data_IF_684366295418
#
_entry.id   IF_684366295418
#
_cell.length_a   1.000
_cell.length_b   1.000
_cell.length_c   1.000
_cell.angle_alpha   90.00
_cell.angle_beta   90.00
_cell.angle_gamma   90.00
#
_symmetry.space_group_name_H-M   'P 1'
#
loop_
_entity.id
_entity.type
_entity.pdbx_description
1 polymer ?
#
# COMPACT_ATOMS: atom_id res chain seq x y z
N UNK A 1 -63.53 9.60 59.17
CA UNK A 1 -63.69 9.39 56.69
C UNK A 1 -62.39 9.65 55.96
N UNK A 2 -62.21 9.02 55.44
CA UNK A 2 -60.81 8.01 54.62
C UNK A 2 -59.40 8.73 54.60
N UNK A 3 -58.53 8.22 54.68
CA UNK A 3 -57.43 8.14 54.14
C UNK A 3 -57.27 9.11 52.67
N UNK A 4 -56.45 9.86 52.35
CA UNK A 4 -55.78 9.75 51.06
C UNK A 4 -54.51 10.68 51.02
N UNK A 5 -53.22 10.43 51.19
CA UNK A 5 -52.28 11.35 51.43
C UNK A 5 -50.82 10.87 50.96
N UNK A 6 -50.68 9.42 51.19
CA UNK A 6 -49.03 8.67 50.60
C UNK A 6 -49.34 8.42 49.37
N UNK A 7 -49.17 8.66 48.19
CA UNK A 7 -48.52 7.81 47.33
C UNK A 7 -48.04 8.19 46.07
N UNK A 8 -48.61 9.80 46.13
CA UNK A 8 -47.40 10.20 44.17
C UNK A 8 -46.17 10.54 44.53
N UNK A 9 -45.30 11.20 45.63
CA UNK A 9 -44.27 11.78 45.67
C UNK A 9 -43.45 10.32 45.50
N UNK A 10 -43.56 8.69 45.79
CA UNK A 10 -42.99 8.04 45.96
C UNK A 10 -42.97 7.20 44.47
N UNK A 11 -43.56 6.98 43.53
CA UNK A 11 -43.73 6.71 42.37
C UNK A 11 -42.98 7.55 41.41
N UNK A 12 -42.90 9.21 41.62
CA UNK A 12 -42.24 9.96 40.56
C UNK A 12 -40.75 9.79 40.85
N UNK A 13 -40.21 9.90 42.18
CA UNK A 13 -38.89 9.48 42.59
C UNK A 13 -38.26 8.29 42.24
N UNK A 14 -39.33 7.21 41.93
CA UNK A 14 -38.13 5.59 41.57
C UNK A 14 -38.53 5.87 39.55
N UNK A 15 -39.59 6.31 39.42
CA UNK A 15 -39.69 6.70 37.82
C UNK A 15 -38.54 7.46 37.37
N UNK A 16 -38.41 8.51 38.10
CA UNK A 16 -36.50 9.18 37.30
C UNK A 16 -35.31 8.77 37.66
N UNK A 17 -35.43 7.75 38.72
CA UNK A 17 -34.24 6.49 39.18
C UNK A 17 -34.69 5.58 37.85
N UNK A 18 -35.56 5.42 37.50
CA UNK A 18 -35.23 4.10 36.42
C UNK A 18 -35.15 4.72 34.94
N UNK A 19 -35.73 5.56 34.84
CA UNK A 19 -35.43 6.87 33.70
C UNK A 19 -34.29 7.11 33.24
N UNK A 20 -32.83 7.48 34.51
CA UNK A 20 -31.55 7.23 34.60
C UNK A 20 -30.61 6.46 34.55
N UNK A 21 -31.61 5.41 34.75
CA UNK A 21 -30.50 4.13 34.68
C UNK A 21 -30.74 3.37 33.11
N UNK A 22 -31.75 3.75 32.53
CA UNK A 22 -31.80 3.43 31.27
C UNK A 22 -31.15 4.42 30.50
N UNK A 23 -31.10 5.39 30.43
CA UNK A 23 -30.34 6.26 29.87
C UNK A 23 -28.79 6.44 30.06
N UNK A 24 -28.61 5.76 31.34
CA UNK A 24 -26.91 5.33 30.96
C UNK A 24 -26.79 3.89 30.52
N UNK A 25 -27.69 2.79 30.72
CA UNK A 25 -27.32 1.41 30.26
C UNK A 25 -27.21 2.07 28.85
N UNK A 26 -28.47 3.00 28.03
CA UNK A 26 -28.53 3.27 26.39
C UNK A 26 -27.19 4.20 26.02
N UNK A 27 -26.21 5.00 26.55
CA UNK A 27 -25.69 5.55 26.83
C UNK A 27 -24.41 4.65 26.83
N UNK A 28 -24.27 3.71 27.44
CA UNK A 28 -23.01 2.83 27.50
C UNK A 28 -23.00 2.27 26.36
N UNK A 29 -24.52 1.20 25.84
CA UNK A 29 -24.39 0.24 24.77
C UNK A 29 -24.18 1.53 23.70
N UNK A 30 -24.05 2.59 23.16
CA UNK A 30 -23.26 3.71 22.07
C UNK A 30 -22.32 3.68 22.44
N UNK A 31 -21.85 3.97 23.65
CA UNK A 31 -20.18 4.14 23.52
C UNK A 31 -19.41 2.63 23.64
N UNK A 32 -20.28 1.28 23.60
CA UNK A 32 -19.28 0.62 23.65
C UNK A 32 -19.73 -0.29 22.06
N UNK A 33 -20.56 0.47 21.22
CA UNK A 33 -20.81 -0.11 20.04
C UNK A 33 -20.25 0.98 18.59
N UNK A 34 -19.72 1.99 19.65
CA UNK A 34 -18.76 3.21 18.51
C UNK A 34 -17.64 2.52 18.43
N UNK A 35 -16.66 1.68 19.31
CA UNK A 35 -15.45 1.08 19.04
C UNK A 35 -15.23 -0.02 18.17
N UNK A 36 -15.73 0.14 17.31
CA UNK A 36 -15.36 -1.37 16.04
C UNK A 36 -15.76 -1.06 14.65
N UNK A 37 -15.56 -0.02 14.18
CA UNK A 37 -15.01 0.66 13.03
C UNK A 37 -13.90 -0.05 12.53
N UNK A 38 -13.54 -1.47 11.72
CA UNK A 38 -12.24 -1.72 11.51
C UNK A 38 -12.00 -1.04 10.60
N UNK A 39 -10.95 -0.12 10.73
CA UNK A 39 -10.19 0.78 9.61
C UNK A 39 -10.34 -0.67 8.83
N UNK A 40 -11.27 -0.18 7.19
CA UNK A 40 -11.13 -1.12 6.66
C UNK A 40 -9.60 -1.12 5.79
N UNK A 41 -9.12 -1.97 5.71
CA UNK A 41 -8.08 -2.38 4.77
C UNK A 41 -7.57 -2.55 3.60
N UNK A 42 -8.76 -1.38 2.85
CA UNK A 42 -9.27 -1.53 1.53
C UNK A 42 -8.14 -0.64 0.87
N UNK A 43 -7.95 -1.46 -0.16
CA UNK A 43 -7.58 -0.45 -1.52
C UNK A 43 -8.09 0.07 -1.94
N UNK A 44 -9.90 0.11 -2.27
CA UNK A 44 -10.53 1.16 -2.35
C UNK A 44 -10.72 2.69 -1.28
N UNK A 45 -10.78 3.55 -2.06
CA UNK A 45 -11.21 4.74 -1.96
C UNK A 45 -9.14 5.11 -1.19
N UNK A 46 -8.39 4.48 -1.57
CA UNK A 46 -6.76 4.85 -1.33
C UNK A 46 -6.46 4.79 -2.16
N UNK A 47 -4.69 5.50 -2.28
CA UNK A 47 -3.94 5.98 -3.14
C UNK A 47 -4.09 4.60 -4.27
N UNK A 48 -4.08 3.46 -4.15
CA UNK A 48 -4.27 2.81 -5.74
C UNK A 48 -5.41 2.75 -6.00
N UNK A 49 -6.68 2.95 -5.25
CA UNK A 49 -7.96 2.41 -6.04
C UNK A 49 -8.29 3.90 -7.43
N UNK A 50 -8.47 2.88 -8.11
CA UNK A 50 -8.66 3.65 -9.73
C UNK A 50 -10.21 2.97 -10.35
N UNK A 51 -11.15 2.96 -9.20
CA UNK A 51 -12.46 2.72 -9.69
C UNK A 51 -13.61 4.06 -9.68
N UNK A 52 -14.71 4.08 -9.43
CA UNK A 52 -15.29 5.02 -9.55
C UNK A 52 -14.96 5.78 -7.95
N UNK A 53 -15.12 6.82 -8.08
CA UNK A 53 -14.95 7.55 -7.06
C UNK A 53 -13.97 8.31 -6.70
N UNK A 54 -12.55 7.76 -6.75
CA UNK A 54 -11.38 7.91 -6.35
C UNK A 54 -10.89 8.87 -6.93
N UNK A 55 -9.82 9.52 -6.61
CA UNK A 55 -8.86 11.22 -6.71
C UNK A 55 -8.36 10.69 -8.89
N UNK A 56 -8.12 9.72 -8.80
CA UNK A 56 -8.11 8.95 -10.20
C UNK A 56 -9.23 8.03 -10.42
N UNK A 57 -9.93 8.46 -11.68
CA UNK A 57 -10.80 7.22 -11.70
C UNK A 57 -10.82 6.62 -13.13
N UNK A 58 -11.02 5.69 -13.12
CA UNK A 58 -11.68 4.81 -14.17
C UNK A 58 -13.27 5.38 -14.60
N UNK A 59 -13.24 5.59 -15.75
CA UNK A 59 -14.79 5.89 -16.43
C UNK A 59 -15.55 4.48 -17.27
N UNK A 60 -14.66 3.60 -17.78
CA UNK A 60 -14.74 2.51 -18.67
C UNK A 60 -16.16 1.35 -17.78
N UNK A 61 -17.11 1.70 -18.19
CA UNK A 61 -18.41 0.74 -17.14
C UNK A 61 -18.05 -0.63 -17.00
N UNK A 62 -17.35 -1.68 -17.86
CA UNK A 62 -16.70 -2.61 -18.11
C UNK A 62 -15.80 -3.01 -16.82
N UNK A 63 -14.87 -2.47 -16.39
CA UNK A 63 -14.54 -2.56 -15.32
C UNK A 63 -14.74 -1.73 -14.09
N UNK A 64 -15.39 -0.63 -13.98
CA UNK A 64 -15.99 -0.01 -12.82
C UNK A 64 -16.36 -0.25 -12.39
N UNK A 65 -15.74 -0.27 -10.36
CA UNK A 65 -15.94 -1.27 -9.15
C UNK A 65 -14.27 -2.22 -9.56
N UNK A 66 -13.82 -2.85 -10.08
CA UNK A 66 -13.14 -3.92 -10.11
C UNK A 66 -11.70 -2.99 -9.57
N UNK A 67 -11.78 -3.17 -8.72
CA UNK A 67 -10.52 -2.08 -7.56
C UNK A 67 -8.82 -3.03 -8.04
N UNK A 68 -8.95 -4.16 -8.38
CA UNK A 68 -7.69 -4.93 -8.47
C UNK A 68 -7.16 -5.15 -9.68
N UNK A 69 -8.31 -4.97 -10.72
CA UNK A 69 -7.74 -5.01 -11.99
C UNK A 69 -6.56 -4.15 -12.68
N UNK A 70 -6.49 -2.87 -12.01
CA UNK A 70 -5.36 -2.29 -12.65
C UNK A 70 -3.94 -2.89 -12.00
N UNK A 71 -3.77 -3.68 -11.10
CA UNK A 71 -2.54 -4.08 -10.86
C UNK A 71 -3.07 -6.08 -11.02
N UNK A 72 -3.85 -6.56 -11.24
CA UNK A 72 -3.60 -8.58 -11.36
C UNK A 72 -4.88 -8.47 -12.24
N UNK A 73 -4.89 -9.75 -13.00
CA UNK A 73 -5.99 -10.21 -13.84
C UNK A 73 -5.89 -11.77 -12.98
N UNK A 74 -7.01 -12.48 -13.72
CA UNK A 74 -7.06 -13.71 -12.97
C UNK A 74 -6.17 -14.52 -13.99
N UNK A 75 -6.06 -14.94 -14.96
CA UNK A 75 -5.00 -15.24 -15.77
C UNK A 75 -4.33 -14.33 -16.78
N UNK A 76 -3.47 -15.03 -17.70
CA UNK A 76 -2.75 -14.68 -18.49
C UNK A 76 -1.79 -13.06 -18.37
N UNK A 77 -1.65 -12.90 -16.48
CA UNK A 77 -0.74 -11.70 -16.17
C UNK A 77 0.85 -11.99 -16.42
N UNK A 78 1.62 -11.53 -16.19
CA UNK A 78 3.14 -11.57 -15.67
C UNK A 78 3.44 -12.35 -14.58
N UNK A 79 4.28 -12.80 -14.36
CA UNK A 79 4.54 -13.76 -13.30
C UNK A 79 5.54 -13.10 -12.49
N UNK A 80 6.13 -11.90 -12.64
CA UNK A 80 7.00 -10.90 -11.51
C UNK A 80 6.31 -10.67 -10.15
N UNK A 81 5.37 -10.64 -10.69
CA UNK A 81 4.64 -10.15 -9.46
C UNK A 81 3.06 -11.17 -9.99
N UNK A 82 2.31 -11.45 -8.83
CA UNK A 82 1.67 -12.67 -9.03
C UNK A 82 0.45 -12.12 -9.99
N UNK A 83 0.03 -12.69 -11.05
CA UNK A 83 -0.41 -12.39 -12.56
C UNK A 83 -0.38 -10.94 -12.51
N UNK A 84 0.09 -10.09 -12.79
CA UNK A 84 0.42 -8.74 -12.64
C UNK A 84 -0.07 -8.12 -14.02
N UNK A 85 -1.25 -7.58 -14.27
CA UNK A 85 -1.91 -6.75 -15.59
C UNK A 85 -1.30 -5.53 -16.14
N UNK A 86 0.18 -5.34 -16.20
CA UNK A 86 0.63 -4.41 -16.86
C UNK A 86 2.03 -5.35 -17.48
N UNK A 87 2.31 -4.12 -18.30
CA UNK A 87 3.50 -4.42 -18.65
C UNK A 87 4.49 -4.11 -17.75
N UNK A 88 5.93 -5.16 -18.23
CA UNK A 88 6.88 -4.61 -17.09
C UNK A 88 7.94 -2.68 -17.64
N UNK A 89 8.00 -1.74 -16.98
CA UNK A 89 9.05 -1.03 -17.72
C UNK A 89 9.66 -1.12 -18.18
N UNK A 90 10.60 -0.56 -19.33
CA UNK A 90 11.57 -1.01 -20.08
C UNK A 90 12.80 0.17 -19.94
N UNK A 91 12.33 0.95 -18.96
CA UNK A 91 12.80 2.44 -18.54
C UNK A 91 14.64 2.08 -18.11
N UNK A 92 15.33 2.61 -18.30
CA UNK A 92 16.63 2.50 -17.57
C UNK A 92 16.93 3.54 -16.66
N UNK A 93 17.07 3.33 -15.76
CA UNK A 93 17.25 3.77 -14.18
C UNK A 93 18.68 4.57 -14.14
N UNK A 94 18.81 5.76 -13.22
CA UNK A 94 19.94 5.76 -12.59
C UNK A 94 20.20 5.72 -11.28
N UNK A 95 21.04 4.75 -11.19
CA UNK A 95 20.74 4.02 -9.37
C UNK A 95 22.13 4.64 -8.86
N UNK A 96 21.81 4.15 -7.17
CA UNK A 96 22.79 4.44 -6.12
C UNK A 96 24.27 4.33 -6.57
N UNK A 97 24.83 5.39 -6.14
CA UNK A 97 26.35 5.58 -6.31
C UNK A 97 27.20 5.91 -4.85
N UNK A 98 27.54 5.23 -3.99
CA UNK A 98 27.96 6.23 -2.72
C UNK A 98 29.81 5.26 -2.11
N UNK A 99 30.48 5.77 -1.80
CA UNK A 99 31.89 5.32 -1.21
C UNK A 99 31.45 4.13 0.33
N UNK A 100 30.12 4.34 0.56
CA UNK A 100 29.59 3.82 1.95
C UNK A 100 28.70 3.01 1.75
N UNK A 101 27.99 2.16 0.53
CA UNK A 101 27.89 1.31 0.26
C UNK A 101 28.44 0.33 -0.29
N UNK A 102 28.10 -0.51 0.84
CA UNK A 102 28.20 -2.65 0.79
C UNK A 102 27.79 -2.89 -0.14
N UNK A 103 26.68 -2.78 -0.80
CA UNK A 103 25.88 -3.88 -1.71
C UNK A 103 26.20 -3.31 -2.69
N UNK A 104 26.74 -3.81 -3.94
CA UNK A 104 26.52 -3.38 -5.52
C UNK A 104 25.26 -2.95 -5.85
N UNK A 105 25.43 -1.55 -6.67
CA UNK A 105 24.18 -1.34 -7.26
C UNK A 105 23.21 -2.28 -8.15
N UNK A 106 22.21 -2.01 -8.23
CA UNK A 106 21.21 -2.95 -8.76
C UNK A 106 21.45 -2.87 -10.03
N UNK A 107 21.47 -3.51 -11.20
CA UNK A 107 21.03 -2.66 -12.61
C UNK A 107 20.26 -2.57 -12.68
N UNK A 108 19.50 -1.93 -13.84
CA UNK A 108 17.91 -1.64 -14.26
C UNK A 108 17.62 -3.05 -15.20
N UNK A 109 17.95 -3.47 -15.63
CA UNK A 109 17.13 -5.03 -15.42
C UNK A 109 16.56 -5.56 -14.27
N UNK A 110 17.75 -5.72 -13.29
CA UNK A 110 17.42 -5.94 -12.27
C UNK A 110 15.89 -5.30 -11.77
N UNK A 111 16.01 -4.26 -11.59
CA UNK A 111 14.93 -3.54 -11.13
C UNK A 111 13.55 -4.10 -11.97
N UNK A 112 13.83 -4.16 -13.28
CA UNK A 112 12.63 -4.26 -14.12
C UNK A 112 12.20 -5.75 -13.95
N UNK A 113 13.17 -7.02 -13.70
CA UNK A 113 12.43 -7.84 -13.69
C UNK A 113 12.17 -8.68 -11.65
N UNK A 114 12.70 -7.35 -11.20
CA UNK A 114 12.17 -8.03 -9.54
C UNK A 114 10.59 -7.13 -9.20
N UNK A 115 10.18 -7.72 -8.27
CA UNK A 115 8.60 -6.60 -7.34
C UNK A 115 8.66 -5.36 -7.58
N UNK A 116 10.04 -4.56 -7.56
CA UNK A 116 9.78 -3.62 -7.82
C UNK A 116 9.63 -2.60 -9.04
N UNK A 117 10.32 -3.51 -10.13
CA UNK A 117 9.40 -3.62 -11.28
C UNK A 117 7.86 -3.09 -11.50
N UNK A 118 7.28 -4.00 -10.87
CA UNK A 118 5.88 -3.92 -10.58
C UNK A 118 5.42 -2.08 -10.66
N UNK A 119 5.86 -1.95 -9.51
CA UNK A 119 5.53 -0.48 -8.81
C UNK A 119 6.21 0.63 -9.76
N UNK A 120 7.30 0.51 -10.47
CA UNK A 120 7.76 0.94 -11.79
C UNK A 120 7.04 1.40 -12.71
N UNK A 121 6.13 0.16 -12.80
CA UNK A 121 5.62 0.24 -14.34
C UNK A 121 4.31 1.43 -13.98
N UNK A 122 4.24 2.73 -12.74
CA UNK A 122 3.66 3.45 -12.76
C UNK A 122 4.30 4.17 -12.37
N UNK A 123 5.19 4.48 -11.25
CA UNK A 123 5.95 5.61 -10.35
C UNK A 123 7.04 5.66 -11.27
N UNK A 124 7.65 5.26 -12.16
CA UNK A 124 8.62 5.94 -12.98
C UNK A 124 8.26 6.74 -14.58
N UNK A 125 6.57 6.83 -14.54
CA UNK A 125 6.23 7.54 -15.65
C UNK A 125 6.49 6.87 -17.20
N UNK A 126 6.58 5.91 -17.27
CA UNK A 126 7.00 5.20 -18.14
C UNK A 126 5.80 4.40 -19.23
N UNK A 127 4.97 4.07 -18.39
CA UNK A 127 3.71 3.51 -18.96
C UNK A 127 2.51 4.33 -18.59
N UNK A 128 1.55 4.50 -19.25
CA UNK A 128 0.12 5.12 -19.11
C UNK A 128 -0.52 4.45 -17.74
N UNK A 129 -1.29 4.87 -16.87
CA UNK A 129 -2.09 4.23 -15.98
C UNK A 129 -2.89 3.08 -16.10
N UNK A 130 -3.63 3.83 -17.40
CA UNK A 130 -4.40 3.04 -18.32
C UNK A 130 -4.65 2.00 -19.15
N UNK A 131 -3.14 1.79 -19.13
CA UNK A 131 -2.84 0.89 -20.18
C UNK A 131 -2.64 -0.81 -19.05
N UNK A 132 -3.78 -1.86 -19.62
CA UNK A 132 -3.62 -3.14 -19.01
C UNK A 132 -3.06 -4.50 -19.88
N UNK A 133 -2.65 -5.34 -19.58
CA UNK A 133 -2.19 -6.23 -20.00
C UNK A 133 -3.51 -7.42 -20.61
N UNK A 134 -4.25 -7.58 -19.64
CA UNK A 134 -5.82 -7.89 -19.71
C UNK A 134 -6.99 -7.32 -19.08
N UNK A 135 -7.93 -7.30 -19.95
CA UNK A 135 -9.19 -6.76 -19.45
C UNK A 135 -10.26 -7.58 -20.23
N UNK A 136 -10.76 -8.72 -18.90
CA UNK A 136 -11.76 -9.33 -19.21
C UNK A 136 -11.72 -10.25 -20.39
N UNK A 137 -11.02 -10.96 -20.54
CA UNK A 137 -10.63 -11.63 -22.24
C UNK A 137 -10.64 -10.85 -23.81
N UNK A 138 -10.17 -9.27 -23.32
CA UNK A 138 -10.19 -8.34 -24.34
C UNK A 138 -8.93 -8.17 -24.58
N UNK A 139 -8.11 -9.01 -25.49
CA UNK A 139 -6.58 -8.99 -26.12
C UNK A 139 -5.63 -7.20 -25.21
N UNK A 140 -4.76 -7.45 -25.16
CA UNK A 140 -3.28 -6.93 -24.96
C UNK A 140 -3.63 -5.29 -25.41
N UNK A 141 -3.22 -4.26 -24.41
CA UNK A 141 -2.78 -2.95 -24.82
C UNK A 141 -4.49 -2.24 -25.23
N UNK A 142 -5.80 -2.42 -24.52
CA UNK A 142 -6.64 -1.57 -24.16
C UNK A 142 -6.58 -0.77 -22.99
N UNK A 143 -6.49 0.52 -23.64
CA UNK A 143 -6.17 1.85 -22.89
C UNK A 143 -7.97 1.87 -22.36
N UNK A 144 -7.89 2.47 -21.29
CA UNK A 144 -9.32 2.54 -20.53
C UNK A 144 -10.10 3.93 -19.82
N UNK A 145 -10.61 4.02 -20.17
CA UNK A 145 -10.53 5.96 -20.20
C UNK A 145 -10.90 6.56 -18.49
N UNK A 146 -9.89 7.46 -18.17
CA UNK A 146 -9.93 7.84 -16.85
C UNK A 146 -9.72 9.30 -16.68
N UNK A 147 -10.33 9.54 -15.58
CA UNK A 147 -10.58 11.18 -15.48
C UNK A 147 -9.63 11.44 -14.22
N UNK A 148 -9.08 12.51 -13.90
CA UNK A 148 -8.21 13.20 -12.99
C UNK A 148 -9.39 13.83 -11.85
N UNK A 149 -9.49 14.11 -10.76
CA UNK A 149 -9.97 14.78 -9.79
C UNK A 149 -9.10 16.04 -9.48
N UNK A 150 -10.04 17.09 -9.45
CA UNK A 150 -8.99 18.25 -8.35
C UNK A 150 -8.51 17.46 -6.67
N UNK A 151 -8.85 16.40 -6.20
CA UNK A 151 -8.05 15.32 -5.18
C UNK A 151 -6.87 14.88 -5.37
N UNK A 152 -6.92 14.74 -6.81
CA UNK A 152 -5.17 13.81 -7.24
C UNK A 152 -4.53 14.65 -6.89
N UNK A 153 -3.82 14.10 -6.06
CA UNK A 153 -1.64 14.48 -5.68
C UNK A 153 -0.96 14.47 -6.86
N UNK A 154 -0.92 13.65 -7.76
CA UNK A 154 -0.09 13.62 -8.85
C UNK A 154 -0.27 14.29 -9.84
N UNK A 155 0.65 14.48 -10.87
CA UNK A 155 0.62 15.16 -11.92
C UNK A 155 0.50 13.80 -12.87
N UNK A 156 -0.39 14.45 -14.25
CA UNK A 156 -0.36 13.33 -14.92
C UNK A 156 -0.11 14.33 -16.34
N UNK A 157 0.58 13.61 -17.43
CA UNK A 157 0.93 14.47 -19.07
C UNK A 157 -0.28 14.35 -19.80
N UNK A 158 -1.39 13.87 -19.64
CA UNK A 158 -2.65 14.01 -20.15
C UNK A 158 -4.50 13.75 -19.51
N UNK A 159 -5.24 13.87 -19.61
CA UNK A 159 -6.42 13.39 -18.81
C UNK A 159 -7.72 12.61 -19.28
N UNK A 160 -7.06 12.25 -20.33
CA UNK A 160 -7.70 11.63 -21.01
C UNK A 160 -7.22 9.83 -21.38
N UNK A 161 -7.67 9.19 -22.20
CA UNK A 161 -7.34 7.80 -22.87
C UNK A 161 -6.15 7.97 -23.33
N UNK A 162 -5.26 6.79 -23.53
CA UNK A 162 -4.05 6.47 -24.19
C UNK A 162 -2.95 6.43 -24.03
N UNK A 163 -1.65 6.32 -24.22
CA UNK A 163 -0.67 5.92 -23.98
C UNK A 163 0.12 7.10 -23.43
N UNK A 164 -0.51 8.17 -23.41
CA UNK A 164 0.51 9.92 -22.96
C UNK A 164 -0.24 9.72 -21.42
N UNK A 165 -1.04 8.91 -20.96
CA UNK A 165 -1.61 9.40 -19.69
C UNK A 165 -0.58 8.91 -18.09
N UNK A 166 0.36 9.13 -18.29
CA UNK A 166 1.36 8.69 -17.18
C UNK A 166 1.59 9.52 -16.28
N UNK A 167 2.44 8.94 -14.89
CA UNK A 167 2.86 10.24 -14.28
C UNK A 167 3.66 10.79 -14.72
N UNK A 168 3.94 12.15 -14.00
CA UNK A 168 4.97 12.98 -14.93
C UNK A 168 5.23 13.81 -13.56
N UNK A 169 4.75 14.60 -12.17
CA UNK A 169 5.17 14.68 -11.72
C UNK A 169 4.43 14.28 -10.37
N UNK A 170 4.95 15.02 -9.05
CA UNK A 170 4.13 15.43 -7.60
C UNK A 170 4.30 13.75 -7.20
N UNK A 171 3.83 13.62 -5.78
CA UNK A 171 4.02 12.71 -5.08
C UNK A 171 2.32 11.70 -5.74
N UNK A 172 2.50 10.66 -6.01
CA UNK A 172 4.22 9.54 -5.92
C UNK A 172 4.65 9.23 -6.98
N UNK A 173 4.99 10.11 -7.67
CA UNK A 173 6.04 9.64 -9.02
C UNK A 173 7.51 9.62 -8.57
N UNK A 174 7.77 9.00 -9.30
CA UNK A 174 9.64 9.04 -9.10
C UNK A 174 10.48 9.15 -9.90
N UNK A 175 9.75 8.80 -10.96
CA UNK A 175 10.79 8.82 -12.46
C UNK A 175 11.97 7.71 -12.62
N UNK A 176 12.77 7.75 -13.22
CA UNK A 176 13.75 7.21 -13.64
C UNK A 176 15.14 7.31 -12.93
N UNK A 177 15.42 8.66 -11.79
CA UNK A 177 16.35 8.81 -11.01
C UNK A 177 16.12 8.73 -9.31
N UNK A 178 16.71 7.22 -9.16
CA UNK A 178 16.57 6.51 -8.35
C UNK A 178 17.65 6.83 -7.19
N UNK A 179 18.37 8.16 -7.41
CA UNK A 179 19.66 8.22 -6.72
C UNK A 179 19.20 9.27 -5.46
N UNK A 180 18.30 9.44 -4.82
CA UNK A 180 18.09 10.12 -3.97
C UNK A 180 16.38 9.33 -3.16
N UNK A 181 16.72 7.89 -3.61
CA UNK A 181 15.43 6.55 -2.94
C UNK A 181 16.65 5.87 -1.74
N UNK A 182 15.95 5.17 -1.34
CA UNK A 182 16.38 4.07 -0.70
C UNK A 182 16.78 3.15 -1.63
N UNK A 183 18.41 2.72 -1.35
CA UNK A 183 18.55 1.09 -2.34
C UNK A 183 17.26 0.20 -2.34
N UNK A 184 17.19 -0.12 -3.65
CA UNK A 184 16.38 -1.07 -3.79
C UNK A 184 16.48 -1.65 -4.64
N UNK A 185 16.35 -3.07 -4.89
CA UNK A 185 17.18 -3.91 -5.26
C UNK A 185 18.24 -4.80 -5.39
N UNK A 186 18.85 -4.31 -4.21
CA UNK A 186 20.30 -4.88 -3.56
C UNK A 186 20.04 -5.96 -2.39
N UNK A 187 20.94 -7.08 -2.91
CA UNK A 187 21.07 -8.20 -2.59
C UNK A 187 21.46 -7.88 -0.45
N UNK A 188 20.45 -7.89 0.82
CA UNK A 188 20.58 -7.58 2.00
C UNK A 188 21.98 -8.17 2.29
N UNK A 189 22.40 -9.64 2.28
CA UNK A 189 23.32 -10.29 3.09
C UNK A 189 24.28 -9.88 2.33
N UNK A 190 24.67 -9.15 1.28
CA UNK A 190 25.92 -8.74 0.45
C UNK A 190 26.30 -7.47 1.76
N UNK A 191 25.31 -5.95 2.12
CA UNK A 191 25.67 -5.68 3.15
C UNK A 191 25.66 -6.04 4.51
N UNK A 192 24.75 -6.85 4.71
CA UNK A 192 25.24 -7.88 6.20
C UNK A 192 26.50 -8.49 6.22
N UNK A 193 26.63 -8.97 5.47
CA UNK A 193 28.09 -9.68 5.15
C UNK A 193 29.27 -8.87 5.61
N UNK A 194 28.97 -7.98 4.62
CA UNK A 194 30.44 -6.82 4.80
C UNK A 194 30.54 -6.18 5.95
N UNK A 195 29.04 -6.08 6.70
CA UNK A 195 29.46 -5.01 8.05
C UNK A 195 28.13 -5.90 8.96
N UNK A 196 28.43 -6.80 9.48
CA UNK A 196 27.80 -7.76 10.53
C UNK A 196 27.35 -7.06 11.97
N UNK A 197 27.95 -5.32 12.23
CA UNK A 197 27.66 -5.42 13.52
C UNK A 197 26.40 -3.91 12.84
N UNK A 198 26.38 -3.93 11.52
CA UNK A 198 25.09 -2.71 11.46
C UNK A 198 23.80 -3.23 10.47
N UNK A 199 23.44 -4.42 10.97
CA UNK A 199 22.49 -5.32 9.51
C UNK A 199 22.27 -6.15 10.95
N UNK A 200 20.91 -6.08 10.82
CA UNK A 200 20.50 -7.16 11.29
C UNK A 200 20.39 -8.65 10.49
N UNK A 201 20.36 -9.83 11.35
CA UNK A 201 20.34 -10.97 10.52
C UNK A 201 18.78 -11.25 9.76
N UNK A 202 18.65 -12.41 8.80
CA UNK A 202 17.31 -12.52 7.99
C UNK A 202 17.08 -13.63 8.69
N UNK A 203 15.99 -13.92 8.39
CA UNK A 203 15.23 -15.16 8.96
C UNK A 203 14.27 -15.67 7.82
N UNK A 204 14.42 -17.41 8.05
CA UNK A 204 13.72 -18.01 6.89
C UNK A 204 12.14 -18.29 7.83
N UNK A 205 10.80 -18.08 7.15
CA UNK A 205 10.00 -18.72 8.13
C UNK A 205 8.93 -18.95 6.89
N UNK A 206 9.20 -20.59 7.04
CA UNK A 206 8.33 -20.80 5.62
C UNK A 206 8.91 -20.67 4.04
N UNK A 207 8.34 -20.03 3.35
CA UNK A 207 8.47 -19.89 1.54
C UNK A 207 9.02 -18.29 2.06
N UNK A 208 8.91 -17.49 3.07
CA UNK A 208 9.85 -15.91 3.52
C UNK A 208 10.63 -15.77 4.09
N UNK A 209 11.61 -14.55 3.43
CA UNK A 209 12.46 -14.57 4.24
C UNK A 209 12.02 -13.08 4.59
N UNK A 210 12.90 -12.41 5.53
CA UNK A 210 12.28 -11.42 6.29
C UNK A 210 13.44 -10.85 7.59
N UNK A 211 13.23 -9.60 7.81
CA UNK A 211 14.70 -9.16 8.88
C UNK A 211 14.00 -8.74 10.05
N UNK A 212 14.46 -8.09 10.78
CA UNK A 212 13.76 -8.13 12.38
C UNK A 212 12.94 -8.86 13.10
N UNK A 213 12.55 -8.56 14.46
CA UNK A 213 11.74 -9.56 15.24
C UNK A 213 10.70 -9.05 15.56
N UNK A 214 10.34 -7.89 16.12
CA UNK A 214 8.82 -7.45 15.69
C UNK A 214 8.54 -6.74 14.67
N UNK A 215 7.04 -6.99 13.95
CA UNK A 215 6.85 -6.86 12.38
C UNK A 215 7.92 -6.95 11.82
N UNK A 216 8.73 -8.10 11.37
CA UNK A 216 9.58 -8.41 10.60
C UNK A 216 9.23 -7.64 9.29
N UNK A 217 10.26 -7.17 8.44
CA UNK A 217 9.52 -6.72 6.99
C UNK A 217 10.00 -7.72 5.82
N UNK A 218 9.51 -8.17 4.98
CA UNK A 218 9.89 -9.03 3.67
C UNK A 218 11.26 -8.23 3.11
N UNK A 219 12.06 -9.48 2.84
CA UNK A 219 12.68 -9.76 1.66
C UNK A 219 12.33 -10.55 0.13
N UNK A 220 12.91 -10.56 -0.52
CA UNK A 220 12.37 -10.95 -1.64
C UNK A 220 13.24 -12.24 -2.44
N UNK A 221 12.64 -12.98 -2.48
CA UNK A 221 14.02 -14.20 -3.32
C UNK A 221 13.86 -15.40 -2.98
N UNK A 222 14.42 -16.25 -3.48
CA UNK A 222 14.12 -17.82 -3.31
C UNK A 222 15.62 -18.43 -1.89
N UNK A 223 16.37 -17.56 -1.83
CA UNK A 223 17.54 -17.54 -0.36
C UNK A 223 17.78 -16.47 -0.38
N UNK A 224 18.09 -16.58 1.74
CA UNK A 224 18.90 -15.39 2.17
C UNK A 224 19.95 -14.96 1.08
N UNK A 225 20.91 -15.84 0.88
CA UNK A 225 22.11 -15.41 -0.23
C UNK A 225 21.50 -14.70 -1.35
N UNK A 226 20.33 -14.34 -1.78
CA UNK A 226 19.59 -13.55 -3.04
C UNK A 226 18.93 -12.92 -2.45
N UNK A 227 18.16 -13.16 -1.82
CA UNK A 227 16.98 -11.93 -1.29
C UNK A 227 17.38 -10.47 -1.14
N UNK A 228 16.49 -9.62 -1.70
CA UNK A 228 16.57 -8.68 -2.15
C UNK A 228 15.75 -7.51 -1.38
N UNK A 229 16.04 -6.50 -1.30
CA UNK A 229 15.38 -5.36 0.04
C UNK A 229 14.23 -4.86 -1.82
N UNK A 230 13.02 -4.70 -1.56
CA UNK A 230 12.43 -4.14 -2.86
C UNK A 230 11.44 -3.07 -2.45
N UNK A 231 10.95 -2.01 -2.94
CA UNK A 231 9.79 -1.24 -2.56
C UNK A 231 8.48 -2.06 -1.73
N UNK A 232 8.42 -2.88 -2.24
CA UNK A 232 7.27 -3.84 -1.28
C UNK A 232 7.81 -4.63 0.38
N UNK A 233 9.38 -4.29 0.07
CA UNK A 233 9.84 -4.73 1.62
C UNK A 233 9.49 -3.66 2.75
N UNK A 234 9.17 -2.21 2.01
CA UNK A 234 8.50 -1.19 3.14
C UNK A 234 7.30 -1.19 2.70
N UNK A 235 6.60 -1.12 1.42
CA UNK A 235 5.41 -0.99 0.97
C UNK A 235 4.09 -1.76 0.60
N UNK A 236 3.24 -1.88 1.48
CA UNK A 236 1.91 -2.84 1.24
C UNK A 236 0.88 -2.38 0.49
N UNK A 237 0.98 -2.54 -1.02
CA UNK A 237 0.14 -1.83 -1.57
C UNK A 237 -1.43 -2.41 -1.63
N UNK A 238 -2.02 -3.21 -1.06
CA UNK A 238 -2.85 -4.07 -0.21
C UNK A 238 -3.53 -3.19 1.01
N UNK A 239 -2.86 -2.55 1.85
CA UNK A 239 -3.10 -2.03 3.30
C UNK A 239 -2.01 -1.11 3.08
N UNK A 240 -3.12 0.93 3.40
CA UNK A 240 -2.60 2.14 3.51
C UNK A 240 -3.11 2.28 4.76
N UNK A 241 -3.54 1.50 6.06
CA UNK A 241 -3.53 2.08 7.15
C UNK A 241 -3.01 3.02 8.28
N UNK A 242 -1.25 3.04 7.72
CA UNK A 242 -0.27 3.83 8.11
C UNK A 242 0.22 5.07 7.27
N UNK A 243 -0.48 5.21 6.27
CA UNK A 243 -0.20 6.17 5.22
C UNK A 243 1.01 5.65 4.34
N UNK A 244 1.07 6.28 3.06
CA UNK A 244 1.87 5.73 1.98
C UNK A 244 2.13 4.12 2.05
N UNK A 245 1.17 3.29 2.13
CA UNK A 245 1.34 1.67 2.39
C UNK A 245 2.39 1.05 2.94
N UNK A 246 2.80 2.39 4.37
CA UNK A 246 3.70 1.56 4.91
C UNK A 246 3.45 -0.04 5.54
N UNK A 247 4.24 -1.07 5.95
CA UNK A 247 4.04 -2.05 6.77
C UNK A 247 4.48 -1.99 7.88
N UNK A 248 5.01 -0.67 8.50
CA UNK A 248 5.44 -0.27 9.84
C UNK A 248 5.16 1.34 10.05
N UNK A 249 5.14 1.74 11.05
CA UNK A 249 4.74 3.39 11.28
C UNK A 249 6.67 3.86 11.32
N UNK A 250 7.18 4.84 10.78
CA UNK A 250 8.35 5.06 10.75
C UNK A 250 8.38 6.17 11.93
N UNK A 251 7.46 6.27 13.06
CA UNK A 251 7.94 7.06 14.17
C UNK A 251 9.67 6.07 15.08
N UNK A 252 10.15 7.44 15.30
CA UNK A 252 11.45 6.97 15.70
C UNK A 252 12.76 6.35 14.95
N UNK A 253 12.13 6.42 13.87
CA UNK A 253 12.59 5.61 12.69
C UNK A 253 12.29 3.80 12.83
N UNK A 254 11.58 3.66 13.46
CA UNK A 254 11.35 1.78 13.16
C UNK A 254 11.26 0.93 12.25
N UNK A 255 11.12 2.17 11.44
CA UNK A 255 11.47 0.93 10.05
C UNK A 255 12.49 0.64 9.70
N UNK A 256 13.41 2.09 9.65
CA UNK A 256 14.86 1.98 9.73
C UNK A 256 15.44 1.09 10.06
N UNK A 257 15.22 1.26 11.47
CA UNK A 257 16.04 0.14 12.48
C UNK A 257 15.55 -1.30 12.51
N UNK A 258 14.74 -1.42 12.08
CA UNK A 258 13.88 -2.83 11.85
C UNK A 258 15.30 -3.99 10.52
N UNK A 259 16.32 -3.03 10.05
CA UNK A 259 17.05 -3.70 9.05
C UNK A 259 18.55 -2.71 9.35
N UNK A 260 18.56 -1.82 10.34
CA UNK A 260 19.79 -1.15 10.67
C UNK A 260 20.09 -1.42 11.94
N UNK A 261 20.92 -1.72 12.31
CA UNK A 261 21.28 -1.49 13.92
C UNK A 261 22.60 -0.20 14.35
N UNK A 262 22.15 0.27 15.13
CA UNK A 262 22.76 1.50 15.57
C UNK A 262 23.71 1.52 16.84
#
# INVERSE_FOLDING_TARGET
SRQAGRGIGSIEVKGMKIMRRVCFAAAVIVLAGAGRAAAQSTIAFGPHDFSAGSAIRNTDASINGQTCVFCHTPHEGSVNVPLWNRSSSTSTYQVYASSTMDAAAPTSAAIQSGVSGACMSCHDGSIAIDVLANLSGVAHAASVAFTRQATAKATYSASGTGTNNILSAGSPFLGTDLRNDHPITIIYETSRAATPTQFVTQAISGTKITVGTNLPLPLYGSSTATATVECASCHNPHNNALGSFLRKSNAGSALCLTCHIM
#
